data_IF_462721983625
#
_entry.id   IF_462721983625
#
_cell.length_a   1.000
_cell.length_b   1.000
_cell.length_c   1.000
_cell.angle_alpha   90.00
_cell.angle_beta   90.00
_cell.angle_gamma   90.00
#
_symmetry.space_group_name_H-M   'P 1'
#
loop_
_entity.id
_entity.type
_entity.pdbx_description
1 polymer ?
#
# COMPACT_ATOMS: atom_id res chain seq x y z
N UNK A 1 -5.11 -10.23 23.76
CA UNK A 1 -6.87 -9.98 22.86
C UNK A 1 -7.23 -8.49 22.81
N UNK A 2 -7.87 -7.92 24.09
CA UNK A 2 -8.58 -6.75 24.05
C UNK A 2 -7.60 -5.73 23.19
N UNK A 3 -6.20 -5.65 22.85
CA UNK A 3 -5.52 -4.54 22.05
C UNK A 3 -5.40 -4.75 20.63
N UNK A 4 -5.04 -5.77 20.46
CA UNK A 4 -5.67 -5.87 18.67
C UNK A 4 -6.71 -5.59 18.48
N UNK A 5 -8.08 -5.71 19.03
CA UNK A 5 -9.08 -5.58 18.80
C UNK A 5 -9.29 -3.98 18.53
N UNK A 6 -9.02 -3.61 19.57
CA UNK A 6 -8.95 -2.26 19.66
C UNK A 6 -7.91 -1.19 18.56
N UNK A 7 -7.23 -1.77 17.98
CA UNK A 7 -6.24 -1.13 17.15
C UNK A 7 -7.13 -1.66 16.04
N UNK A 8 -7.60 -2.62 15.47
CA UNK A 8 -8.52 -2.99 14.77
C UNK A 8 -9.51 -1.93 14.61
N UNK A 9 -10.29 -2.19 15.46
CA UNK A 9 -11.61 -0.82 15.41
C UNK A 9 -11.24 0.75 15.09
N UNK A 10 -10.20 0.78 15.87
CA UNK A 10 -9.34 2.37 16.01
C UNK A 10 -9.21 3.02 14.36
N UNK A 11 -8.57 1.87 13.58
CA UNK A 11 -8.09 1.75 12.15
C UNK A 11 -9.25 2.23 11.43
N UNK A 12 -10.46 1.32 11.71
CA UNK A 12 -11.80 1.02 10.67
C UNK A 12 -12.28 2.45 10.55
N UNK A 13 -12.46 3.12 12.15
CA UNK A 13 -12.63 4.31 12.22
C UNK A 13 -12.03 5.18 11.47
N UNK A 14 -10.60 5.27 11.37
CA UNK A 14 -9.86 6.14 11.34
C UNK A 14 -9.80 5.93 9.83
N UNK A 15 -9.98 4.84 8.75
CA UNK A 15 -10.39 4.89 7.05
C UNK A 15 -11.82 5.15 7.22
N UNK A 16 -12.88 5.68 7.87
CA UNK A 16 -14.25 6.05 7.92
C UNK A 16 -14.82 4.59 7.60
N UNK A 17 -14.45 3.62 7.58
CA UNK A 17 -15.63 1.88 7.75
C UNK A 17 -16.10 1.66 8.49
N UNK A 18 -17.20 1.20 8.85
CA UNK A 18 -18.29 0.77 9.50
C UNK A 18 -18.23 -0.54 9.81
N UNK A 19 -17.41 -1.60 9.68
CA UNK A 19 -17.47 -2.96 9.46
C UNK A 19 -15.94 -3.60 8.49
N UNK A 20 -15.15 -4.60 8.63
CA UNK A 20 -14.32 -5.50 8.29
C UNK A 20 -14.21 -5.63 6.79
N UNK A 21 -15.64 -5.56 6.63
CA UNK A 21 -16.09 -5.96 4.91
C UNK A 21 -15.92 -4.84 4.61
N UNK A 22 -15.72 -3.94 4.42
CA UNK A 22 -15.72 -2.17 3.85
C UNK A 22 -14.42 -1.53 3.86
N UNK A 23 -13.61 -2.09 5.23
CA UNK A 23 -12.37 -2.21 5.02
C UNK A 23 -11.36 -3.02 3.96
N UNK A 24 -12.01 -4.19 4.44
CA UNK A 24 -11.32 -5.00 2.83
C UNK A 24 -11.70 -4.59 1.89
N UNK A 25 -12.92 -3.77 1.26
CA UNK A 25 -13.35 -3.66 0.23
C UNK A 25 -12.24 -2.41 0.02
N UNK A 26 -11.79 -1.37 0.68
CA UNK A 26 -11.51 0.00 0.52
C UNK A 26 -9.91 -0.50 0.60
N UNK A 27 -9.41 -1.28 0.99
CA UNK A 27 -7.70 -1.94 0.49
C UNK A 27 -7.79 -2.61 -0.79
N UNK A 28 -8.65 -3.56 -0.91
CA UNK A 28 -8.32 -3.80 -2.45
C UNK A 28 -8.71 -2.52 -3.32
N UNK A 29 -9.44 -1.77 -2.61
CA UNK A 29 -9.41 -0.34 -3.92
C UNK A 29 -7.92 0.14 -4.10
N UNK A 30 -7.70 0.74 -2.63
CA UNK A 30 -6.55 1.17 -2.32
C UNK A 30 -5.11 0.82 -3.07
N UNK A 31 -4.83 -1.22 -3.25
CA UNK A 31 -3.98 -1.92 -4.03
C UNK A 31 -5.02 -2.16 -5.47
N UNK A 32 -5.50 -1.34 -6.09
CA UNK A 32 -5.07 -1.86 -7.98
C UNK A 32 -5.11 -0.23 -8.05
N UNK A 33 -4.96 0.98 -6.96
CA UNK A 33 -4.92 2.57 -7.36
C UNK A 33 -3.22 2.34 -7.40
N UNK A 34 -2.24 1.46 -5.78
CA UNK A 34 -1.03 1.80 -5.61
C UNK A 34 -0.35 1.03 -7.11
N UNK A 35 -0.97 -0.29 -7.39
CA UNK A 35 -0.48 -0.72 -8.50
C UNK A 35 -0.03 -0.17 -10.20
N UNK A 36 -1.40 0.59 -10.27
CA UNK A 36 -1.48 1.52 -11.30
C UNK A 36 -0.16 2.41 -10.91
N UNK A 37 -0.24 2.97 -10.12
CA UNK A 37 1.05 3.98 -10.15
C UNK A 37 2.58 3.53 -10.18
N UNK A 38 2.69 2.21 -9.49
CA UNK A 38 3.81 1.64 -9.62
C UNK A 38 4.22 1.67 -11.18
N UNK A 39 3.24 1.26 -11.78
CA UNK A 39 3.29 1.15 -13.35
C UNK A 39 3.11 2.32 -14.00
N UNK A 40 2.53 2.89 -13.56
CA UNK A 40 2.88 4.60 -14.54
C UNK A 40 4.11 5.07 -13.76
N UNK A 41 5.11 5.01 -12.79
CA UNK A 41 6.53 5.29 -12.64
C UNK A 41 7.48 4.49 -13.22
N UNK A 42 6.82 3.19 -13.51
CA UNK A 42 7.53 2.62 -14.18
C UNK A 42 8.00 2.60 -15.60
N UNK A 43 6.87 3.35 -15.88
CA UNK A 43 6.55 3.50 -17.96
C UNK A 43 7.56 4.88 -17.75
N UNK A 44 7.50 5.97 -16.79
CA UNK A 44 8.13 7.34 -16.68
C UNK A 44 9.21 7.37 -16.71
N UNK A 45 10.14 6.11 -15.77
CA UNK A 45 11.33 5.95 -15.49
C UNK A 45 12.19 5.54 -17.03
N UNK A 46 11.62 4.17 -17.88
CA UNK A 46 11.59 4.05 -18.80
C UNK A 46 11.86 4.66 -19.80
N UNK A 47 10.48 6.00 -19.99
CA UNK A 47 10.66 7.11 -20.97
C UNK A 47 11.47 8.22 -20.93
N UNK A 48 12.12 8.39 -20.15
CA UNK A 48 13.67 9.07 -19.90
C UNK A 48 14.67 8.69 -20.21
N UNK A 49 14.69 9.13 -21.53
CA UNK A 49 15.69 9.32 -22.88
C UNK A 49 17.06 9.28 -22.59
N UNK A 50 17.86 8.33 -22.45
CA UNK A 50 19.35 8.35 -22.04
C UNK A 50 20.25 8.90 -22.32
N UNK A 51 19.82 9.72 -23.97
CA UNK A 51 21.01 10.45 -24.54
C UNK A 51 20.60 12.20 -24.74
N UNK A 52 21.74 12.73 -24.29
CA UNK A 52 21.98 14.65 -24.77
C UNK A 52 21.04 15.44 -23.96
N UNK A 53 20.75 14.68 -22.71
CA UNK A 53 20.38 15.80 -21.41
C UNK A 53 21.72 16.08 -20.39
N UNK A 54 21.43 17.50 -19.52
CA UNK A 54 22.99 17.35 -19.06
C UNK A 54 22.44 16.32 -17.57
N UNK A 55 23.37 15.58 -17.31
CA UNK A 55 23.22 14.46 -16.76
C UNK A 55 22.96 14.26 -15.48
N UNK A 56 22.35 15.63 -14.54
CA UNK A 56 21.85 15.88 -12.94
C UNK A 56 20.22 15.83 -13.43
N UNK A 57 19.71 16.22 -13.92
CA UNK A 57 18.53 16.57 -13.67
C UNK A 57 17.45 15.35 -14.29
N UNK A 58 18.12 14.56 -15.24
CA UNK A 58 17.33 13.21 -15.55
C UNK A 58 17.59 12.18 -14.63
N UNK A 59 18.84 12.35 -14.36
CA UNK A 59 19.60 11.52 -12.62
C UNK A 59 18.73 11.50 -11.73
N UNK A 60 18.28 12.96 -11.50
CA UNK A 60 17.48 13.22 -10.28
C UNK A 60 16.30 12.62 -10.41
N UNK A 61 15.79 13.28 -11.21
CA UNK A 61 14.50 12.45 -12.10
C UNK A 61 13.96 11.11 -11.95
N UNK A 62 14.88 10.12 -12.32
CA UNK A 62 14.74 8.46 -12.45
C UNK A 62 15.13 8.47 -10.42
N UNK A 63 16.37 8.88 -9.79
CA UNK A 63 15.91 8.78 -8.68
C UNK A 63 14.47 9.10 -8.30
N UNK A 64 14.16 10.03 -8.22
CA UNK A 64 12.58 10.58 -7.62
C UNK A 64 11.71 9.41 -7.93
N UNK A 65 11.82 9.12 -9.42
CA UNK A 65 10.74 8.19 -9.25
C UNK A 65 10.65 6.87 -9.11
N UNK A 66 12.26 6.39 -8.75
CA UNK A 66 12.64 5.21 -7.89
C UNK A 66 11.92 4.78 -6.34
N UNK A 67 12.24 6.24 -5.66
CA UNK A 67 11.90 5.97 -4.76
C UNK A 67 10.75 6.36 -4.31
N UNK A 68 10.04 6.74 -5.32
CA UNK A 68 7.83 6.82 -5.13
C UNK A 68 7.99 5.42 -5.51
N UNK A 69 8.37 4.67 -6.47
CA UNK A 69 7.86 3.22 -6.64
C UNK A 69 8.59 2.77 -5.14
N UNK A 70 9.11 2.54 -4.83
CA UNK A 70 9.64 2.16 -3.58
C UNK A 70 8.87 2.21 -2.57
N UNK A 71 8.65 3.81 -2.32
CA UNK A 71 7.09 3.96 -1.00
C UNK A 71 6.14 3.88 -1.22
N UNK A 72 5.94 3.36 -2.61
CA UNK A 72 4.18 2.71 -2.89
C UNK A 72 3.68 1.40 -3.12
N UNK A 73 5.29 0.65 -3.29
CA UNK A 73 5.50 -0.77 -2.56
C UNK A 73 5.43 -1.19 -1.54
N UNK A 74 6.30 -0.33 -0.38
CA UNK A 74 5.69 -0.30 0.98
C UNK A 74 4.93 -0.03 1.27
N UNK A 75 3.91 0.93 0.63
CA UNK A 75 2.50 0.85 1.52
C UNK A 75 1.62 -0.06 0.67
N UNK A 76 1.83 -0.60 -0.16
CA UNK A 76 1.56 -1.54 -0.80
C UNK A 76 0.95 -3.06 0.26
N UNK A 77 2.37 -3.34 0.55
CA UNK A 77 2.89 -4.37 1.22
C UNK A 77 1.88 -4.29 2.99
N UNK A 78 2.40 -3.05 3.30
CA UNK A 78 1.61 -2.47 4.99
C UNK A 78 -0.56 -3.18 4.43
N UNK A 79 -0.26 -2.19 3.43
CA UNK A 79 -1.90 -2.53 2.80
C UNK A 79 -2.70 -4.00 3.33
N UNK A 80 -1.31 -4.87 2.99
CA UNK A 80 -1.74 -5.99 2.57
C UNK A 80 -1.79 -7.21 3.91
N UNK A 81 -0.97 -6.46 4.82
CA UNK A 81 -0.96 -6.95 6.52
C UNK A 81 -2.31 -6.72 6.87
N UNK A 82 -2.01 -5.58 6.97
CA UNK A 82 -3.60 -4.92 7.53
C UNK A 82 -4.89 -5.82 6.96
N UNK A 83 -4.93 -6.00 5.65
CA UNK A 83 -5.95 -6.81 4.96
C UNK A 83 -6.53 -7.64 5.59
N UNK A 84 -5.16 -8.84 5.59
CA UNK A 84 -5.32 -10.32 5.92
C UNK A 84 -5.57 -10.06 7.85
N UNK A 85 -5.15 -9.10 8.21
CA UNK A 85 -5.48 -8.88 9.67
C UNK A 85 -6.95 -8.74 9.80
N UNK A 86 -7.95 -7.71 9.32
CA UNK A 86 -9.08 -7.60 8.97
C UNK A 86 -9.84 -9.27 8.63
N UNK A 87 -9.46 -9.47 7.65
CA UNK A 87 -9.87 -10.77 7.05
C UNK A 87 -9.54 -11.96 8.23
N UNK A 88 -8.90 -12.26 9.11
CA UNK A 88 -8.56 -12.89 10.30
C UNK A 88 -9.60 -12.80 11.52
N UNK A 89 -9.93 -11.18 11.45
CA UNK A 89 -10.66 -10.79 12.31
C UNK A 89 -12.31 -11.20 12.31
N UNK A 90 -12.40 -10.86 10.76
CA UNK A 90 -14.10 -11.65 10.53
C UNK A 90 -14.32 -12.87 10.70
N UNK A 91 -13.39 -13.69 10.44
CA UNK A 91 -13.18 -15.11 10.72
C UNK A 91 -13.22 -15.40 12.18
N UNK A 92 -13.08 -14.75 13.12
CA UNK A 92 -12.78 -15.14 14.52
C UNK A 92 -11.51 -16.13 14.65
N UNK A 93 -10.83 -16.01 13.35
CA UNK A 93 -9.65 -16.60 13.57
C UNK A 93 -8.69 -15.77 14.84
N UNK A 94 -8.93 -15.52 16.07
CA UNK A 94 -7.88 -15.13 16.71
C UNK A 94 -6.33 -16.43 17.10
N UNK A 95 -5.33 -16.21 16.70
CA UNK A 95 -4.35 -17.81 17.25
C UNK A 95 -4.22 -17.45 18.31
N UNK A 96 -5.33 -18.67 18.88
CA UNK A 96 -5.68 -19.45 19.63
C UNK A 96 -3.62 -20.05 20.19
N UNK A 97 -2.97 -19.65 20.83
CA UNK A 97 -1.64 -20.76 21.50
C UNK A 97 -2.35 -21.21 22.10
N UNK A 98 -2.14 -22.24 21.93
CA UNK A 98 -2.12 -23.35 23.21
C UNK A 98 -1.08 -23.19 24.03
#
# INVERSE_FOLDING_TARGET
MVEIRRDLDSVATALGVTNDADACALMRRLEVQASELEGALLRLHNAVPQHGRPVTAMDEFAITIHEASKTVHQAWTQLMDLRLSFQAHERGQERGES
#
